data_IF_845475977107
#
_entry.id   IF_845475977107
#
_cell.length_a   1.000
_cell.length_b   1.000
_cell.length_c   1.000
_cell.angle_alpha   90.00
_cell.angle_beta   90.00
_cell.angle_gamma   90.00
#
_symmetry.space_group_name_H-M   'P 1'
#
loop_
_entity.id
_entity.type
_entity.pdbx_description
1 polymer ?
#
# COMPACT_ATOMS: atom_id res chain seq x y z
N UNK A 1 -21.71 22.58 -13.68
CA UNK A 1 -20.80 21.78 -13.64
C UNK A 1 -21.58 20.75 -13.36
N UNK A 2 -22.25 19.55 -14.15
CA UNK A 2 -22.53 18.65 -13.72
C UNK A 2 -22.18 17.33 -12.76
N UNK A 3 -22.55 17.16 -11.88
CA UNK A 3 -21.62 16.22 -10.76
C UNK A 3 -21.91 14.75 -11.77
N UNK A 4 -20.84 14.52 -11.97
CA UNK A 4 -20.59 12.70 -12.90
C UNK A 4 -21.03 11.67 -11.82
N UNK A 5 -22.32 11.02 -11.95
CA UNK A 5 -22.99 10.43 -11.11
C UNK A 5 -22.04 8.89 -11.39
N UNK A 6 -21.65 8.31 -10.63
CA UNK A 6 -21.36 7.33 -11.48
C UNK A 6 -21.61 6.10 -10.66
N UNK A 7 -21.76 4.85 -11.36
CA UNK A 7 -22.63 4.13 -11.14
C UNK A 7 -22.01 3.32 -10.46
N UNK A 8 -23.00 2.32 -9.40
CA UNK A 8 -22.27 1.49 -8.52
C UNK A 8 -21.23 0.44 -8.98
N UNK A 9 -20.05 0.24 -8.64
CA UNK A 9 -19.19 -0.45 -8.80
C UNK A 9 -17.42 0.75 -9.54
N UNK A 10 -17.95 1.96 -9.31
CA UNK A 10 -17.23 2.81 -10.05
C UNK A 10 -15.98 2.99 -8.67
N UNK A 11 -14.43 2.77 -9.07
CA UNK A 11 -13.40 3.46 -8.15
C UNK A 11 -13.35 4.57 -8.31
N UNK A 12 -13.30 5.80 -7.37
CA UNK A 12 -12.72 7.08 -7.27
C UNK A 12 -11.38 6.92 -6.76
N UNK A 13 -10.54 7.21 -8.32
CA UNK A 13 -9.52 7.01 -8.43
C UNK A 13 -8.51 8.35 -7.74
N UNK A 14 -7.43 7.24 -6.91
CA UNK A 14 -6.45 8.61 -6.01
C UNK A 14 -6.27 10.37 -7.04
N UNK A 15 -6.15 10.91 -6.43
CA UNK A 15 -5.69 12.12 -7.17
C UNK A 15 -4.57 12.51 -7.09
N UNK A 16 -3.61 13.19 -7.87
CA UNK A 16 -2.35 13.34 -7.88
C UNK A 16 -2.34 14.28 -7.17
N UNK A 17 -2.18 15.34 -5.78
CA UNK A 17 -1.86 16.92 -5.11
C UNK A 17 -0.54 17.12 -4.93
N UNK A 18 0.31 16.25 -5.16
CA UNK A 18 1.80 16.47 -5.14
C UNK A 18 2.33 16.31 -3.74
N UNK A 19 1.41 15.43 -2.94
CA UNK A 19 2.28 15.09 -1.62
C UNK A 19 3.27 14.11 -1.56
N UNK A 20 3.52 13.50 -2.75
CA UNK A 20 4.27 12.39 -3.31
C UNK A 20 5.32 12.60 -3.61
N UNK A 21 5.43 14.41 -4.11
CA UNK A 21 6.86 14.33 -5.13
C UNK A 21 7.96 14.33 -4.42
N UNK A 22 8.08 15.06 -2.95
CA UNK A 22 8.79 14.90 -2.13
C UNK A 22 9.85 13.10 -1.75
N UNK A 23 9.01 11.98 -2.13
CA UNK A 23 9.29 10.88 -1.47
C UNK A 23 10.53 10.50 -2.92
N UNK A 24 10.67 10.70 -4.12
CA UNK A 24 11.17 9.77 -5.08
C UNK A 24 12.54 10.51 -4.84
N UNK A 25 13.97 9.85 -4.95
CA UNK A 25 14.89 9.73 -4.23
C UNK A 25 15.56 9.68 -3.01
N UNK A 26 14.50 9.81 -1.89
CA UNK A 26 14.25 10.25 -0.42
C UNK A 26 15.32 8.56 0.18
N UNK A 27 15.96 8.83 0.75
CA UNK A 27 17.04 7.60 1.72
C UNK A 27 16.12 7.29 2.64
N UNK A 28 15.24 5.76 3.04
CA UNK A 28 14.55 5.53 3.57
C UNK A 28 15.47 5.35 5.03
N UNK A 29 15.20 6.22 6.11
CA UNK A 29 15.42 6.05 7.73
C UNK A 29 15.29 4.65 8.04
N UNK A 30 16.49 3.94 8.75
CA UNK A 30 16.28 2.46 9.56
C UNK A 30 14.91 2.48 10.61
N UNK A 31 13.82 1.84 10.49
CA UNK A 31 12.52 1.47 11.11
C UNK A 31 12.29 0.14 10.88
N UNK A 32 12.24 -0.53 11.81
CA UNK A 32 11.59 -1.31 12.37
C UNK A 32 10.00 -2.03 12.30
N UNK A 33 9.54 -2.44 10.93
CA UNK A 33 7.94 -2.90 10.89
C UNK A 33 7.96 -4.59 11.75
N UNK A 34 7.07 -4.46 11.91
CA UNK A 34 6.33 -5.96 12.22
C UNK A 34 5.58 -6.47 10.92
N UNK A 35 5.90 -7.89 10.38
CA UNK A 35 5.43 -7.90 9.25
C UNK A 35 4.53 -9.19 9.83
N UNK A 36 3.80 -10.00 9.15
CA UNK A 36 2.47 -10.88 9.25
C UNK A 36 3.00 -12.25 9.39
N UNK A 37 4.58 -11.91 8.82
CA UNK A 37 4.92 -13.68 9.46
C UNK A 37 5.95 -13.89 10.78
N UNK A 38 5.59 -12.66 11.65
CA UNK A 38 6.34 -12.87 12.85
C UNK A 38 7.66 -12.06 12.69
N UNK A 39 8.65 -11.67 11.38
CA UNK A 39 9.52 -10.87 11.08
C UNK A 39 8.99 -9.87 11.53
N UNK A 40 10.40 -8.98 11.78
CA UNK A 40 10.73 -7.50 11.25
C UNK A 40 11.72 -6.83 10.02
N UNK A 41 10.95 -6.14 9.55
CA UNK A 41 11.73 -5.75 8.41
C UNK A 41 11.78 -4.28 8.50
N UNK A 42 13.02 -3.85 7.89
CA UNK A 42 13.54 -2.27 7.88
C UNK A 42 13.77 -2.35 5.96
N UNK A 43 12.80 -1.12 5.65
CA UNK A 43 12.93 -0.71 4.35
C UNK A 43 14.17 -0.24 4.13
N UNK A 44 14.74 0.02 4.87
CA UNK A 44 16.57 1.08 5.05
C UNK A 44 17.44 0.18 3.93
N UNK A 45 17.30 -1.23 4.42
CA UNK A 45 17.75 -2.45 3.68
C UNK A 45 17.26 -3.39 2.76
N UNK A 46 18.24 -3.93 2.35
CA UNK A 46 18.00 -5.11 0.86
C UNK A 46 17.98 -4.57 -0.64
N UNK A 47 17.79 -4.93 -1.43
CA UNK A 47 17.91 -5.12 -2.79
C UNK A 47 16.43 -4.40 -3.63
N UNK A 48 16.05 -4.62 -4.99
CA UNK A 48 15.10 -4.34 -5.03
C UNK A 48 13.76 -4.99 -4.61
N UNK A 49 12.99 -3.80 -3.88
CA UNK A 49 11.82 -4.03 -2.67
C UNK A 49 10.51 -3.38 -3.42
N UNK A 50 9.50 -3.64 -3.42
CA UNK A 50 7.95 -3.06 -3.75
C UNK A 50 7.61 -2.85 -2.72
N UNK A 51 6.84 -1.85 -2.23
CA UNK A 51 5.71 -1.28 -1.32
C UNK A 51 4.69 -1.16 -1.60
N UNK A 52 3.41 -1.68 -1.92
CA UNK A 52 2.27 -1.23 -1.72
C UNK A 52 1.55 -0.42 -0.62
N UNK A 53 1.62 0.63 -0.20
CA UNK A 53 0.76 1.07 0.91
C UNK A 53 -0.42 1.06 0.49
N UNK A 54 -1.64 0.90 1.74
CA UNK A 54 -2.93 0.99 1.38
C UNK A 54 -4.07 1.41 2.74
N UNK A 55 -4.76 2.25 2.06
CA UNK A 55 -5.96 2.54 3.85
C UNK A 55 -5.91 1.14 4.52
N UNK A 56 -7.23 0.00 4.19
CA UNK A 56 -7.89 -1.05 4.80
C UNK A 56 -8.26 -1.80 4.01
N UNK A 57 -7.69 -3.38 3.98
CA UNK A 57 -8.90 -4.27 3.38
C UNK A 57 -10.25 -4.65 3.86
N UNK A 58 -11.10 -5.06 3.27
CA UNK A 58 -12.05 -4.98 4.11
C UNK A 58 -12.23 -6.19 4.85
N UNK A 59 -12.53 -6.11 6.41
CA UNK A 59 -12.82 -7.22 7.25
C UNK A 59 -13.60 -8.26 6.73
N UNK A 60 -13.24 -9.44 7.20
CA UNK A 60 -14.26 -11.09 6.85
C UNK A 60 -15.57 -10.79 7.08
N UNK A 61 -16.05 -9.79 8.18
CA UNK A 61 -17.00 -9.55 8.81
C UNK A 61 -17.23 -8.14 8.72
N UNK A 62 -18.51 -7.82 8.64
CA UNK A 62 -18.91 -6.86 8.43
C UNK A 62 -18.45 -5.46 7.14
N UNK A 63 -19.06 -4.26 7.29
CA UNK A 63 -18.90 -3.58 6.29
C UNK A 63 -17.42 -2.42 6.08
N UNK A 64 -17.19 -1.76 5.37
CA UNK A 64 -16.39 -0.55 5.58
C UNK A 64 -16.94 1.08 5.89
N UNK A 65 -16.00 1.36 6.82
CA UNK A 65 -16.66 3.04 7.61
C UNK A 65 -17.92 3.41 6.82
N UNK A 66 -18.68 4.61 7.20
CA UNK A 66 -19.67 5.17 6.20
C UNK A 66 -18.70 6.19 5.57
N UNK A 67 -19.54 6.32 4.64
CA UNK A 67 -19.05 7.73 3.58
C UNK A 67 -17.01 6.59 2.70
N UNK A 68 -16.67 5.52 2.87
CA UNK A 68 -15.62 5.28 2.48
C UNK A 68 -15.63 5.09 1.08
N UNK A 69 -16.21 5.04 0.46
CA UNK A 69 -16.84 4.47 -0.92
C UNK A 69 -16.46 6.35 -2.18
N UNK A 70 -16.82 7.21 -1.17
CA UNK A 70 -16.20 8.76 -1.15
C UNK A 70 -14.75 9.50 -1.27
N UNK A 71 -14.38 8.35 -0.60
CA UNK A 71 -12.78 8.69 -0.34
C UNK A 71 -12.13 8.40 -1.58
N UNK A 72 -11.12 9.43 -2.13
CA UNK A 72 -10.53 9.18 -2.80
C UNK A 72 -9.43 7.89 -2.93
N UNK A 73 -9.28 6.95 -3.64
CA UNK A 73 -8.49 5.92 -3.50
C UNK A 73 -8.35 4.78 -2.00
N UNK A 74 -9.61 5.21 -1.48
CA UNK A 74 -9.93 4.49 -0.13
C UNK A 74 -10.51 2.52 -0.53
N UNK A 75 -11.20 2.54 -1.18
CA UNK A 75 -11.83 1.35 -2.17
C UNK A 75 -10.62 0.67 -2.74
N UNK A 76 -10.73 -0.87 -2.57
CA UNK A 76 -9.94 -1.67 -3.62
C UNK A 76 -8.64 -2.09 -3.22
N UNK A 77 -8.60 -1.81 -1.91
CA UNK A 77 -7.31 -2.79 -1.30
C UNK A 77 -7.14 -3.70 -1.20
N UNK A 78 -8.51 -4.73 -0.97
CA UNK A 78 -8.80 -5.90 -1.03
C UNK A 78 -8.21 -6.74 -2.57
N UNK A 79 -8.61 -6.04 -3.98
CA UNK A 79 -8.25 -5.96 -4.93
C UNK A 79 -7.22 -5.70 -5.58
N UNK A 80 -6.72 -5.04 -4.58
CA UNK A 80 -4.70 -4.31 -4.84
C UNK A 80 -3.89 -5.52 -4.65
N UNK A 81 -4.29 -6.06 -3.44
CA UNK A 81 -3.69 -7.05 -2.76
C UNK A 81 -3.42 -8.29 -3.74
N UNK A 82 -4.84 -8.43 -3.86
CA UNK A 82 -4.83 -10.31 -5.06
C UNK A 82 -4.24 -9.39 -6.27
N UNK A 83 -4.14 -8.27 -6.93
CA UNK A 83 -3.24 -8.15 -8.29
C UNK A 83 -2.06 -8.18 -7.79
N UNK A 84 -1.72 -7.56 -6.62
CA UNK A 84 0.45 -8.12 -6.39
C UNK A 84 0.54 -9.55 -6.33
N UNK A 85 -0.52 -10.47 -5.55
CA UNK A 85 -0.51 -11.82 -4.96
C UNK A 85 -0.38 -12.55 -6.75
N UNK A 86 -1.66 -11.90 -7.66
CA UNK A 86 -1.61 -12.75 -9.06
C UNK A 86 -0.73 -12.50 -9.77
N UNK A 87 0.30 -11.35 -9.31
CA UNK A 87 1.41 -11.30 -10.07
C UNK A 87 2.77 -11.29 -9.83
N UNK A 88 2.63 -12.10 -8.43
CA UNK A 88 4.13 -12.19 -7.68
C UNK A 88 5.29 -12.72 -8.09
N UNK A 89 5.19 -14.26 -9.09
CA UNK A 89 6.16 -14.82 -9.95
C UNK A 89 6.30 -14.24 -10.44
N UNK A 90 5.98 -13.38 -11.77
CA UNK A 90 6.14 -12.50 -12.56
C UNK A 90 7.34 -11.01 -11.89
N UNK A 91 6.99 -10.43 -10.69
CA UNK A 91 7.92 -9.55 -10.47
C UNK A 91 9.49 -10.25 -9.39
N UNK A 92 9.22 -11.50 -9.20
CA UNK A 92 10.40 -11.76 -8.80
C UNK A 92 10.92 -12.66 -10.15
N UNK A 93 10.88 -12.71 -11.38
CA UNK A 93 11.01 -12.82 -12.49
C UNK A 93 11.62 -11.85 -13.05
N UNK A 94 11.26 -10.73 -12.80
CA UNK A 94 11.96 -9.07 -13.30
C UNK A 94 13.19 -8.55 -12.51
N UNK A 95 13.11 -9.13 -11.34
CA UNK A 95 14.36 -8.93 -10.39
C UNK A 95 14.04 -8.22 -9.06
N UNK A 96 12.76 -8.24 -8.69
CA UNK A 96 11.91 -7.98 -7.52
C UNK A 96 12.33 -8.98 -6.41
N UNK A 97 13.00 -8.52 -5.41
CA UNK A 97 13.54 -9.63 -4.58
C UNK A 97 12.16 -9.13 -3.19
N UNK A 98 12.04 -8.32 -2.96
CA UNK A 98 11.09 -8.22 -1.83
C UNK A 98 9.78 -7.68 -2.39
N UNK A 99 8.62 -8.31 -2.02
CA UNK A 99 7.29 -7.45 -2.03
C UNK A 99 6.16 -7.35 -0.72
N UNK A 100 6.21 -6.04 -0.37
CA UNK A 100 5.25 -5.79 0.97
C UNK A 100 4.03 -5.03 0.68
N UNK A 101 3.14 -5.45 1.45
CA UNK A 101 1.87 -4.69 1.64
C UNK A 101 2.00 -3.20 2.85
N UNK A 102 1.89 -2.12 3.40
CA UNK A 102 2.04 -1.83 4.27
C UNK A 102 0.06 -0.84 4.34
N UNK A 103 0.37 -0.65 5.82
CA UNK A 103 -1.06 -0.12 6.62
C UNK A 103 -0.50 0.10 7.50
N UNK A 104 -1.64 1.24 8.69
CA UNK A 104 -1.59 1.64 10.00
C UNK A 104 -2.04 0.61 10.58
N UNK A 105 -2.57 -0.42 10.23
CA UNK A 105 -3.79 -1.58 10.69
C UNK A 105 -3.08 -2.46 11.64
N UNK A 106 -3.03 -3.12 12.35
CA UNK A 106 -2.74 -3.96 13.15
C UNK A 106 -2.07 -5.22 12.51
N UNK A 107 -1.08 -6.21 13.32
CA UNK A 107 -0.28 -6.79 12.38
C UNK A 107 -1.67 -7.89 12.68
N UNK A 108 -2.35 -8.21 13.84
CA UNK A 108 -3.31 -9.05 13.47
C UNK A 108 -4.60 -9.30 12.54
N UNK A 109 -4.98 -7.80 12.36
CA UNK A 109 -5.91 -7.35 11.23
C UNK A 109 -5.38 -7.79 10.25
N UNK A 110 -3.98 -7.22 9.94
CA UNK A 110 -3.41 -8.01 8.44
C UNK A 110 -2.92 -9.06 8.15
N UNK A 111 -2.53 -10.19 8.97
CA UNK A 111 -2.67 -11.53 9.37
C UNK A 111 -3.77 -12.30 8.48
N UNK A 112 -5.15 -11.60 9.17
CA UNK A 112 -6.30 -12.42 9.14
C UNK A 112 -6.25 -12.02 7.01
N UNK A 113 -5.90 -11.02 7.04
CA UNK A 113 -5.85 -10.52 5.32
C UNK A 113 -5.45 -11.29 4.69
N UNK A 114 -3.93 -11.39 5.31
CA UNK A 114 -3.11 -11.97 4.52
C UNK A 114 -3.01 -13.78 4.35
N UNK A 115 -4.42 -14.21 4.91
CA UNK A 115 -4.08 -15.72 5.32
C UNK A 115 -5.37 -15.98 4.71
N UNK A 116 -6.36 -15.04 4.71
CA UNK A 116 -7.52 -15.25 3.70
C UNK A 116 -7.76 -14.82 2.36
N UNK A 117 -6.47 -13.85 1.73
CA UNK A 117 -6.47 -13.56 0.73
C UNK A 117 -5.07 -14.58 -0.41
N UNK A 118 -4.56 -15.53 1.21
CA UNK A 118 -3.42 -16.80 0.52
C UNK A 118 -2.25 -15.61 -0.10
N UNK A 119 -2.10 -14.56 0.43
CA UNK A 119 -1.05 -13.53 0.06
C UNK A 119 0.38 -14.39 0.13
N UNK A 120 0.93 -14.63 -0.97
CA UNK A 120 2.55 -15.05 -0.56
C UNK A 120 3.33 -14.54 -0.54
N UNK A 121 3.66 -13.18 -0.11
CA UNK A 121 4.14 -12.24 0.67
C UNK A 121 3.89 -11.64 1.87
N UNK A 122 4.47 -10.92 3.14
CA UNK A 122 3.64 -10.88 3.72
C UNK A 122 3.65 -9.05 4.11
N UNK A 123 2.36 -8.18 5.08
CA UNK A 123 2.52 -7.24 5.24
C UNK A 123 3.03 -6.42 6.80
N UNK A 124 3.13 -5.67 6.24
CA UNK A 124 3.78 -4.65 7.16
C UNK A 124 2.67 -4.10 7.83
N UNK A 125 3.13 -3.89 9.41
CA UNK A 125 2.14 -2.74 9.95
C UNK A 125 2.72 -1.79 10.80
N UNK A 126 2.42 -0.53 10.05
CA UNK A 126 3.35 0.93 10.93
C UNK A 126 2.01 1.32 11.74
N UNK A 127 1.31 0.70 12.58
CA UNK A 127 0.40 1.00 13.54
C UNK A 127 0.81 2.44 14.75
N UNK A 128 2.27 2.23 14.44
CA UNK A 128 2.59 3.55 15.51
C UNK A 128 2.96 4.79 14.37
N UNK A 129 2.79 4.52 13.55
CA UNK A 129 2.94 6.00 12.48
C UNK A 129 4.81 6.36 12.21
N UNK A 130 5.07 5.54 12.85
CA UNK A 130 6.87 5.71 12.69
C UNK A 130 7.12 5.78 10.86
N UNK A 131 7.14 5.03 10.66
CA UNK A 131 7.75 5.28 9.12
C UNK A 131 6.57 6.28 8.34
N UNK A 132 5.13 6.25 8.51
CA UNK A 132 4.59 7.33 7.73
C UNK A 132 5.03 8.72 8.32
N UNK A 133 5.29 8.98 9.71
CA UNK A 133 5.91 10.39 9.56
C UNK A 133 7.50 10.77 9.24
N UNK A 134 7.91 9.89 9.36
CA UNK A 134 9.60 9.68 8.61
C UNK A 134 9.42 9.79 7.57
N UNK A 135 8.88 9.16 6.36
CA UNK A 135 8.56 9.78 5.17
C UNK A 135 7.52 10.89 4.62
N UNK A 136 6.73 11.15 5.89
CA UNK A 136 5.70 12.23 5.61
C UNK A 136 4.75 12.01 4.38
N UNK A 137 4.58 10.50 4.68
CA UNK A 137 3.08 9.71 3.93
C UNK A 137 2.19 10.95 4.14
N UNK A 138 0.84 10.44 2.74
CA UNK A 138 -0.22 10.97 3.33
C UNK A 138 -0.82 10.24 3.84
N UNK A 139 -1.83 10.78 4.71
CA UNK A 139 -2.33 10.59 5.56
C UNK A 139 -4.17 10.73 5.30
N UNK A 140 -4.74 10.25 6.38
CA UNK A 140 -6.14 10.64 5.97
C UNK A 140 -6.75 10.34 7.47
N UNK A 141 -7.29 10.79 7.75
CA UNK A 141 -8.35 10.60 9.10
C UNK A 141 -10.10 9.80 8.76
N UNK A 142 -10.72 8.45 9.29
CA UNK A 142 -11.65 8.18 9.39
C UNK A 142 -12.14 6.93 10.33
N UNK A 143 -13.00 7.90 11.05
CA UNK A 143 -13.74 6.83 12.64
C UNK A 143 -13.03 7.03 13.63
N UNK A 144 -11.93 7.37 13.86
CA UNK A 144 -11.07 7.97 14.71
C UNK A 144 -9.48 7.04 14.45
N UNK A 145 -9.86 6.63 12.71
CA UNK A 145 -8.32 5.52 12.68
C UNK A 145 -7.59 6.57 11.42
N UNK A 146 -6.26 6.67 11.64
CA UNK A 146 -5.25 7.82 10.69
C UNK A 146 -4.77 6.74 9.93
N UNK A 147 -5.03 6.83 8.54
CA UNK A 147 -4.83 5.97 7.21
C UNK A 147 -3.65 6.45 6.43
N UNK A 148 -3.29 5.19 5.84
CA UNK A 148 -2.41 5.61 4.76
C UNK A 148 -2.87 5.99 3.09
N UNK A 149 -2.63 7.31 2.70
CA UNK A 149 -3.47 7.32 1.03
C UNK A 149 -2.61 6.36 0.19
N UNK A 150 -3.14 5.43 -0.67
CA UNK A 150 -2.90 4.77 -1.53
C UNK A 150 -2.00 5.15 -2.34
N UNK A 151 -0.64 4.59 -2.03
CA UNK A 151 0.60 4.89 -2.94
C UNK A 151 1.22 3.32 -3.43
N UNK A 152 1.93 2.94 -4.41
CA UNK A 152 3.42 2.22 -4.31
C UNK A 152 4.99 2.45 -4.47
N UNK A 153 5.72 2.40 -3.61
CA UNK A 153 6.72 2.50 -3.88
C UNK A 153 8.16 1.25 -4.51
N UNK A 154 8.52 1.85 -5.14
CA UNK A 154 9.90 1.06 -5.63
C UNK A 154 11.14 1.60 -4.80
N UNK A 155 11.98 0.95 -4.06
CA UNK A 155 13.12 0.52 -3.33
C UNK A 155 14.35 0.15 -3.90
N UNK A 156 15.27 0.41 -3.77
CA UNK A 156 16.34 0.14 -4.01
C UNK A 156 17.52 0.33 -3.51
N UNK A 157 18.39 -0.32 -2.47
CA UNK A 157 19.22 -0.28 -1.26
C UNK A 157 18.44 0.50 -0.65
N UNK A 158 17.40 0.58 -0.09
CA UNK A 158 17.20 1.61 0.76
C UNK A 158 16.09 3.07 0.83
N UNK A 159 16.72 3.06 -1.04
CA UNK A 159 16.33 4.64 -1.49
C UNK A 159 14.76 4.25 -2.49
N UNK A 160 14.50 5.40 -2.33
CA UNK A 160 12.75 5.62 -3.26
C UNK A 160 12.98 6.32 -4.75
N UNK A 161 13.41 5.13 -5.28
CA UNK A 161 13.58 5.24 -6.86
C UNK A 161 12.01 5.61 -7.82
N UNK A 162 10.86 4.98 -7.61
CA UNK A 162 9.93 5.36 -8.04
C UNK A 162 8.67 5.90 -6.78
N UNK A 163 7.70 6.13 -7.33
CA UNK A 163 6.35 6.52 -6.47
C UNK A 163 5.49 6.39 -7.51
N UNK A 164 4.38 5.36 -7.45
CA UNK A 164 2.82 5.75 -8.16
C UNK A 164 1.86 5.80 -7.01
N UNK A 165 0.88 6.46 -7.34
CA UNK A 165 -0.26 6.93 -6.59
C UNK A 165 -1.39 6.07 -7.53
N UNK A 166 -1.46 5.53 -8.66
CA UNK A 166 -2.44 4.78 -9.22
C UNK A 166 -2.45 3.51 -9.15
N UNK A 167 -3.42 2.69 -8.82
CA UNK A 167 -3.61 1.45 -8.54
C UNK A 167 -2.66 0.47 -10.29
N UNK A 168 -1.82 -0.02 -9.58
CA UNK A 168 -0.91 -0.80 -10.81
C UNK A 168 -2.27 -1.60 -11.97
N UNK A 169 -1.81 -1.04 -13.12
CA UNK A 169 -2.40 -1.63 -14.52
C UNK A 169 -1.56 -2.65 -14.63
N UNK A 170 -1.65 -3.15 -15.45
CA UNK A 170 -0.29 -4.42 -15.92
C UNK A 170 0.12 -3.74 -16.99
N UNK A 171 -0.20 -2.62 -17.38
CA UNK A 171 0.94 -1.82 -18.46
C UNK A 171 2.04 -0.96 -17.50
N UNK A 172 1.60 -0.47 -16.50
CA UNK A 172 2.81 0.06 -16.12
C UNK A 172 3.83 -0.05 -14.81
N UNK A 173 3.98 -1.81 -15.07
CA UNK A 173 5.34 -2.76 -14.63
C UNK A 173 6.51 -2.23 -15.48
N UNK A 174 7.51 -1.49 -14.68
CA UNK A 174 8.68 -1.28 -15.16
C UNK A 174 8.90 -1.99 -15.56
N UNK A 175 9.26 -1.93 -17.16
CA UNK A 175 10.03 -2.35 -17.95
C UNK A 175 11.38 -2.43 -18.03
N UNK A 176 12.16 -3.54 -17.58
CA UNK A 176 13.72 -3.35 -17.19
C UNK A 176 13.78 -4.02 -18.78
#
# INVERSE_FOLDING_TARGET
>A
MAEKEFGPGYLVMPEDDGKVAHLSGLQIPSIGLTATDGSTVDLSEGGLTVVYAYPRTSPAIGGAPEGWDAIPGARGCTSQSCTFRDHFAEMKGVGVERLFGLSTQSTDYQKEAAERLHLPFPLLADSSLALCRALELPLFEVEGMTLIKRLTLIIDNGRIEHVSIQCFHRSEMPRM
#
